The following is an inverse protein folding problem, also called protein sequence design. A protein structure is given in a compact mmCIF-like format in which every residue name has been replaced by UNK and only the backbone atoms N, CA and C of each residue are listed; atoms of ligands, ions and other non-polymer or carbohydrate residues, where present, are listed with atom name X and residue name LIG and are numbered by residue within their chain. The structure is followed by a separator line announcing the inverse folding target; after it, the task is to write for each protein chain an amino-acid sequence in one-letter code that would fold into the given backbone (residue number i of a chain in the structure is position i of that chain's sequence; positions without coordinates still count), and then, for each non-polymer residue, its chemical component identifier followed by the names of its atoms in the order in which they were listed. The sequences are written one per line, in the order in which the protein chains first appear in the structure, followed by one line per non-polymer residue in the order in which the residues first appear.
data_IF_321359458497
#
_entry.id   IF_321359458497
#
_cell.length_a   1.000
_cell.length_b   1.000
_cell.length_c   1.000
_cell.angle_alpha   90.00
_cell.angle_beta   90.00
_cell.angle_gamma   90.00
#
_symmetry.space_group_name_H-M   'P 1'
#
loop_
_entity.id
_entity.type
_entity.pdbx_description
1 polymer ?
#
# COMPACT_ATOMS: atom_id res chain seq x y z
N UNK A 1 13.93 -4.07 -8.77
CA UNK A 1 12.68 -4.75 -7.65
C UNK A 1 11.75 -3.94 -6.58
N UNK A 2 12.40 -2.88 -5.76
CA UNK A 2 11.45 -1.46 -5.08
C UNK A 2 10.56 -1.13 -6.14
N UNK A 3 10.81 -0.62 -6.99
CA UNK A 3 9.61 0.06 -7.99
C UNK A 3 8.21 -1.05 -8.01
N UNK A 4 8.37 -1.78 -8.28
CA UNK A 4 7.31 -3.12 -8.48
C UNK A 4 6.56 -3.12 -7.46
N UNK A 5 7.38 -2.90 -6.42
CA UNK A 5 6.73 -3.00 -4.71
C UNK A 5 5.66 -2.10 -4.23
N UNK A 6 6.29 -0.80 -4.52
CA UNK A 6 5.91 0.26 -4.52
C UNK A 6 4.45 0.43 -5.63
N UNK A 7 4.77 -0.16 -6.97
CA UNK A 7 3.15 -0.03 -8.00
C UNK A 7 2.42 -0.75 -7.06
N UNK A 8 2.84 -2.39 -6.68
CA UNK A 8 1.85 -2.78 -6.04
C UNK A 8 0.82 -2.39 -4.50
N UNK A 9 2.10 -1.70 -3.92
CA UNK A 9 1.65 -0.82 -2.62
C UNK A 9 0.73 0.46 -3.07
N UNK A 10 1.09 1.15 -4.14
CA UNK A 10 0.23 1.90 -5.08
C UNK A 10 -1.83 1.57 -4.92
N UNK A 11 -1.28 0.06 -5.73
CA UNK A 11 -2.48 -0.48 -6.71
C UNK A 11 -3.09 -0.95 -5.85
N UNK A 12 -2.89 -1.49 -4.09
CA UNK A 12 -3.95 -2.01 -3.15
C UNK A 12 -4.37 -0.91 -2.20
N UNK A 13 -3.57 0.10 -1.93
CA UNK A 13 -4.12 1.80 -1.75
C UNK A 13 -5.07 2.13 -2.59
N UNK A 14 -4.79 2.19 -3.81
CA UNK A 14 -5.70 2.83 -4.62
C UNK A 14 -6.97 2.06 -4.52
N UNK A 15 -7.08 0.62 -5.08
CA UNK A 15 -8.11 -0.02 -4.96
C UNK A 15 -8.72 -0.46 -3.15
N UNK A 16 -8.06 -0.34 -2.33
CA UNK A 16 -8.74 -0.69 -1.11
C UNK A 16 -9.85 0.89 -0.77
N UNK A 17 -8.68 2.06 -0.96
CA UNK A 17 -9.42 3.44 -0.68
C UNK A 17 -10.83 3.74 -1.56
N UNK A 18 -10.88 2.94 -3.18
CA UNK A 18 -11.85 3.14 -3.45
C UNK A 18 -12.86 1.99 -3.24
N UNK A 19 -12.57 1.29 -2.55
CA UNK A 19 -13.93 0.23 -2.12
C UNK A 19 -14.22 0.80 -0.75
N UNK A 20 -13.74 1.26 0.22
CA UNK A 20 -13.86 2.59 0.81
C UNK A 20 -14.95 3.52 1.03
N UNK A 21 -14.71 4.17 -0.65
CA UNK A 21 -14.94 4.97 -0.75
C UNK A 21 -16.96 4.71 -1.35
N UNK A 22 -16.88 3.68 -2.33
CA UNK A 22 -18.56 3.24 -2.35
C UNK A 22 -19.09 2.39 -1.29
N UNK A 23 -18.53 2.58 -0.61
CA UNK A 23 -19.44 2.67 1.26
C UNK A 23 -19.12 0.87 1.57
N UNK A 24 -17.95 0.19 0.75
CA UNK A 24 -18.10 -1.16 1.40
C UNK A 24 -16.74 -0.49 2.55
N UNK A 25 -17.67 -0.59 3.88
CA UNK A 25 -16.58 -0.46 4.78
C UNK A 25 -16.33 -1.74 6.11
N UNK A 26 -16.12 -2.53 4.61
CA UNK A 26 -15.56 -4.18 5.64
C UNK A 26 -14.36 -4.10 6.55
N UNK A 27 -13.82 -5.09 6.58
CA UNK A 27 -12.83 -4.92 7.96
C UNK A 27 -11.29 -5.19 6.75
N UNK A 28 -12.09 -5.65 5.71
CA UNK A 28 -11.19 -6.27 4.43
C UNK A 28 -10.56 -5.00 4.35
N UNK A 29 -11.21 -3.94 3.26
CA UNK A 29 -11.07 -3.09 2.52
C UNK A 29 -9.89 -1.60 3.33
N UNK A 30 -10.52 -2.05 5.01
CA UNK A 30 -9.57 -1.34 5.65
C UNK A 30 -8.01 -2.05 6.17
N UNK A 31 -8.20 -3.27 6.31
CA UNK A 31 -6.51 -4.03 6.26
C UNK A 31 -5.89 -3.39 4.78
N UNK A 32 -6.66 -4.22 3.61
CA UNK A 32 -5.72 -3.47 2.50
C UNK A 32 -5.19 -1.97 2.42
N UNK A 33 -6.22 -0.72 2.60
CA UNK A 33 -5.80 0.41 2.88
C UNK A 33 -4.82 0.93 3.62
N UNK A 34 -4.75 0.26 4.92
CA UNK A 34 -3.71 0.37 5.95
C UNK A 34 -2.40 -0.49 5.68
N UNK A 35 -2.51 -2.00 5.44
CA UNK A 35 -1.63 -2.83 4.83
C UNK A 35 -0.93 -2.26 3.72
N UNK A 36 -1.50 -1.53 2.82
CA UNK A 36 -0.90 -1.10 1.35
C UNK A 36 0.34 0.21 1.98
N UNK A 37 -0.38 1.07 2.92
CA UNK A 37 0.55 2.30 3.61
C UNK A 37 1.94 2.13 4.30
N UNK A 38 1.78 0.65 5.03
CA UNK A 38 2.86 0.28 5.77
C UNK A 38 3.57 -0.58 4.78
N UNK A 39 3.62 -1.41 3.46
CA UNK A 39 4.11 -1.84 2.54
C UNK A 39 5.13 -0.68 1.39
N UNK A 40 4.01 0.36 1.58
CA UNK A 40 5.16 1.63 0.80
C UNK A 40 6.10 1.85 2.02
N UNK A 41 5.77 2.31 2.82
CA UNK A 41 6.61 2.71 3.73
C UNK A 41 7.69 1.95 3.94
N UNK A 42 7.49 0.62 4.39
CA UNK A 42 8.51 -0.25 4.26
C UNK A 42 9.74 -0.50 2.87
N UNK A 43 9.23 -0.40 1.71
CA UNK A 43 9.60 0.03 0.62
C UNK A 43 10.53 1.16 0.30
N UNK A 44 10.08 1.76 0.61
CA UNK A 44 10.67 2.99 0.84
C UNK A 44 12.25 2.85 1.66
N UNK A 45 11.68 2.91 2.73
CA UNK A 45 13.01 2.34 3.62
C UNK A 45 14.32 1.65 3.26
N UNK A 46 13.81 0.48 2.52
CA UNK A 46 14.77 -0.37 2.45
C UNK A 46 15.17 0.13 1.13
N UNK A 47 14.76 1.15 0.49
CA UNK A 47 15.57 1.86 -1.05
C UNK A 47 16.59 2.86 -0.63
N UNK A 48 16.10 3.24 0.46
CA UNK A 48 17.31 4.31 1.44
C UNK A 48 18.29 3.68 2.07
N UNK A 49 18.25 2.61 2.38
CA UNK A 49 19.08 1.71 3.19
C UNK A 49 19.83 0.96 2.06
N UNK A 50 19.61 0.68 0.38
CA UNK A 50 20.22 0.36 -0.75
C UNK A 50 20.81 1.13 -1.20
N UNK A 51 20.49 2.52 -1.16
CA UNK A 51 21.35 3.79 -1.31
C UNK A 51 22.25 3.43 -0.65
N UNK A 52 22.66 3.08 0.16
CA UNK A 52 23.75 3.80 1.08
C UNK A 52 25.02 3.12 1.22
#
# INVERSE_FOLDING_TARGET
MNELIKNIGLGLFVNGSFALLNGDIGIMPILITIGSVFIMYGAIKLEKRSEK
#
